data_IF_984716147127
#
_entry.id   IF_984716147127
#
_cell.length_a   1.000
_cell.length_b   1.000
_cell.length_c   1.000
_cell.angle_alpha   90.00
_cell.angle_beta   90.00
_cell.angle_gamma   90.00
#
_symmetry.space_group_name_H-M   'P 1'
#
loop_
_entity.id
_entity.type
_entity.pdbx_description
1 polymer ?
#
# COMPACT_ATOMS: atom_id res chain seq x y z
N UNK A 1 8.20 39.51 -10.20
CA UNK A 1 9.16 39.92 -9.89
C UNK A 1 8.77 39.03 -8.43
N UNK A 2 9.48 38.25 -7.59
CA UNK A 2 9.19 37.65 -5.81
C UNK A 2 7.90 37.59 -5.64
N UNK A 3 7.58 36.45 -4.83
CA UNK A 3 8.75 35.81 -3.86
C UNK A 3 7.54 33.71 -3.87
N UNK A 4 8.56 33.47 -3.96
CA UNK A 4 8.83 31.90 -3.81
C UNK A 4 9.11 31.73 -1.88
N UNK A 5 8.04 31.72 -1.53
CA UNK A 5 8.72 31.50 0.38
C UNK A 5 8.08 29.69 0.35
N UNK A 6 8.63 28.62 0.24
CA UNK A 6 8.15 27.19 1.30
C UNK A 6 9.12 26.71 2.58
N UNK A 7 8.91 26.92 3.52
CA UNK A 7 9.82 27.28 4.44
C UNK A 7 10.24 25.69 5.34
N UNK A 8 9.14 25.19 5.00
CA UNK A 8 9.31 23.51 5.74
C UNK A 8 8.27 22.89 5.09
N UNK A 9 8.70 21.84 5.01
CA UNK A 9 8.14 20.76 4.11
C UNK A 9 8.54 19.64 2.90
N UNK A 10 9.33 19.37 2.67
CA UNK A 10 9.95 18.72 1.57
C UNK A 10 9.73 16.99 1.83
N UNK A 11 9.35 16.40 1.35
CA UNK A 11 9.33 14.68 1.59
C UNK A 11 8.83 14.01 0.12
N UNK A 12 9.07 14.22 -0.60
CA UNK A 12 9.12 13.25 -2.23
C UNK A 12 7.84 12.62 -2.85
N UNK A 13 6.96 13.33 -2.29
CA UNK A 13 5.54 13.43 -3.37
C UNK A 13 5.31 14.19 -4.30
N UNK A 14 5.47 15.70 -4.40
CA UNK A 14 5.27 16.99 -5.24
C UNK A 14 6.03 17.47 -6.24
N UNK A 15 5.90 16.60 -7.83
CA UNK A 15 5.75 17.51 -8.77
C UNK A 15 5.12 18.71 -8.69
N UNK A 16 5.42 19.73 -8.33
CA UNK A 16 4.35 20.92 -8.34
C UNK A 16 3.61 21.45 -9.58
N UNK A 17 2.98 20.67 -9.58
CA UNK A 17 1.71 21.60 -10.69
C UNK A 17 0.62 22.24 -10.59
N UNK A 18 0.06 23.03 -10.91
CA UNK A 18 -1.13 23.77 -10.60
C UNK A 18 -2.34 23.00 -10.32
N UNK A 19 -2.13 21.96 -10.63
CA UNK A 19 -3.04 20.94 -10.19
C UNK A 19 -3.24 19.45 -9.19
N UNK A 20 -1.94 19.75 -8.10
CA UNK A 20 -1.94 19.24 -7.27
C UNK A 20 -3.05 19.06 -5.87
N UNK A 21 -3.74 17.82 -5.76
CA UNK A 21 -4.93 17.87 -5.34
C UNK A 21 -4.80 17.81 -4.18
N UNK A 22 -3.71 17.89 -3.25
CA UNK A 22 -3.31 18.55 -1.48
C UNK A 22 -3.71 19.64 -1.00
N UNK A 23 -3.95 20.77 -2.44
CA UNK A 23 -4.13 21.95 -2.03
C UNK A 23 -5.95 21.95 -2.71
N UNK A 24 -6.28 21.02 -2.57
CA UNK A 24 -8.02 21.45 -2.53
C UNK A 24 -8.66 21.14 -1.16
N UNK A 25 -9.49 22.48 -0.80
CA UNK A 25 -10.29 22.22 1.00
C UNK A 25 -10.71 21.12 0.68
N UNK A 26 -10.75 20.60 2.00
CA UNK A 26 -11.37 19.16 2.11
C UNK A 26 -10.36 18.09 2.83
N UNK A 27 -10.71 16.87 2.54
CA UNK A 27 -10.12 15.81 3.26
C UNK A 27 -9.33 14.80 1.62
N UNK A 28 -8.41 14.52 2.06
CA UNK A 28 -7.68 13.79 1.14
C UNK A 28 -6.86 12.58 1.84
N UNK A 29 -6.79 11.09 1.17
CA UNK A 29 -6.80 10.37 2.05
C UNK A 29 -5.83 9.73 0.63
N UNK A 30 -4.48 9.13 1.35
CA UNK A 30 -3.56 8.28 0.32
C UNK A 30 -3.35 7.05 1.12
N UNK A 31 -3.76 5.93 0.98
CA UNK A 31 -3.35 4.74 1.22
C UNK A 31 -1.98 4.50 1.10
N UNK A 32 -1.33 3.90 1.82
CA UNK A 32 0.08 2.64 1.64
C UNK A 32 0.92 3.32 0.35
N UNK A 33 0.97 4.65 1.13
CA UNK A 33 2.05 5.64 0.72
C UNK A 33 3.60 4.92 1.39
N UNK A 34 4.92 5.13 0.53
CA UNK A 34 6.11 4.85 1.30
C UNK A 34 7.10 5.89 1.00
N UNK A 35 7.33 6.10 2.52
CA UNK A 35 7.56 7.52 3.01
C UNK A 35 8.81 6.63 3.55
N UNK A 36 10.14 7.03 3.57
CA UNK A 36 11.09 6.88 4.53
C UNK A 36 11.69 5.03 4.54
N UNK A 37 11.15 4.74 3.91
CA UNK A 37 11.54 2.58 3.97
C UNK A 37 9.95 2.20 4.57
N UNK A 38 9.09 3.18 4.97
CA UNK A 38 7.65 2.47 6.10
C UNK A 38 6.88 3.15 5.43
N UNK A 39 5.40 2.18 4.96
CA UNK A 39 3.99 2.50 4.59
C UNK A 39 3.60 3.31 5.52
N UNK A 40 3.18 4.33 5.02
CA UNK A 40 1.87 5.28 5.92
C UNK A 40 0.66 5.37 4.93
N UNK A 41 -0.53 4.90 5.73
CA UNK A 41 -1.89 5.60 5.37
C UNK A 41 -1.73 7.65 5.46
N UNK A 42 -1.45 7.97 4.74
CA UNK A 42 -1.29 9.33 4.58
C UNK A 42 -2.82 9.93 4.38
N UNK A 43 -3.02 10.82 5.48
CA UNK A 43 -4.53 11.41 5.55
C UNK A 43 -3.94 13.76 5.32
N UNK A 44 -4.35 14.11 4.05
CA UNK A 44 -4.16 15.63 3.95
C UNK A 44 -5.37 16.50 4.71
N UNK A 45 -5.56 17.38 4.99
CA UNK A 45 -6.74 18.49 6.02
C UNK A 45 -6.27 19.25 5.27
N UNK A 46 -7.29 20.08 4.74
CA UNK A 46 -6.92 21.25 3.94
C UNK A 46 -8.25 22.14 4.73
N UNK A 47 -7.98 23.15 5.63
CA UNK A 47 -9.21 24.10 5.87
C UNK A 47 -9.61 25.58 5.23
N UNK A 48 -8.61 25.57 3.85
CA UNK A 48 -8.85 26.70 3.30
C UNK A 48 -7.70 27.89 3.65
N UNK A 49 -7.19 27.64 4.65
CA UNK A 49 -5.43 28.37 5.07
C UNK A 49 -4.47 27.37 5.92
N UNK A 50 -4.89 26.27 6.67
CA UNK A 50 -4.16 25.57 6.62
C UNK A 50 -4.57 24.34 6.34
N UNK A 51 -2.67 23.34 6.11
CA UNK A 51 -2.77 21.92 5.25
C UNK A 51 -2.21 20.96 6.40
N UNK A 52 -3.15 19.93 6.88
CA UNK A 52 -2.27 19.37 7.85
C UNK A 52 -2.41 17.68 7.36
N UNK A 53 -0.56 17.33 7.55
CA UNK A 53 -0.59 16.37 7.20
C UNK A 53 -0.31 15.03 8.66
N UNK A 54 -1.46 14.03 8.36
CA UNK A 54 -1.43 12.89 9.60
C UNK A 54 -1.07 11.84 8.53
N UNK A 55 0.20 11.10 9.18
CA UNK A 55 0.72 9.89 9.19
C UNK A 55 0.59 8.50 9.85
N UNK A 56 -0.48 8.02 9.34
CA UNK A 56 -0.59 6.85 9.95
C UNK A 56 0.42 5.13 9.55
N UNK A 57 1.42 5.11 10.42
CA UNK A 57 2.38 4.10 9.93
C UNK A 57 1.31 2.48 9.98
N UNK A 58 1.48 1.90 9.01
CA UNK A 58 0.98 0.61 8.48
C UNK A 58 1.23 -0.42 9.06
N UNK A 59 2.88 -0.42 9.79
CA UNK A 59 3.56 -1.21 10.26
C UNK A 59 2.47 -2.22 11.47
N UNK A 60 1.10 -1.00 11.96
CA UNK A 60 0.10 -1.97 12.98
C UNK A 60 -0.76 -3.30 11.82
N UNK A 61 -0.81 -2.94 10.82
CA UNK A 61 -1.76 -3.63 10.25
C UNK A 61 -0.64 -4.77 9.27
N UNK A 62 0.29 -4.54 8.50
CA UNK A 62 1.38 -5.37 8.17
C UNK A 62 1.67 -6.29 9.51
N UNK A 63 2.17 -5.85 11.00
CA UNK A 63 2.46 -6.97 11.93
C UNK A 63 1.21 -8.00 12.21
N UNK A 64 -0.34 -7.74 11.91
CA UNK A 64 -1.61 -8.46 11.98
C UNK A 64 -1.39 -9.12 10.97
N UNK A 65 -1.46 -8.85 9.93
CA UNK A 65 -1.77 -9.43 8.55
C UNK A 65 -0.46 -10.70 8.49
N UNK A 66 0.52 -10.35 8.87
CA UNK A 66 1.80 -10.91 8.84
C UNK A 66 1.58 -12.13 10.30
N UNK A 67 0.98 -12.00 11.39
CA UNK A 67 0.88 -12.54 12.52
C UNK A 67 -0.46 -13.49 11.74
N UNK A 68 -0.96 -13.48 11.28
CA UNK A 68 -2.29 -13.96 10.45
C UNK A 68 -1.83 -15.07 9.41
N UNK A 69 -1.41 -13.82 8.65
CA UNK A 69 -0.29 -15.34 7.75
C UNK A 69 0.28 -16.50 8.37
N UNK A 70 0.96 -16.25 9.21
CA UNK A 70 1.68 -16.72 10.09
C UNK A 70 0.72 -18.21 11.40
N UNK A 71 -0.48 -17.43 11.75
CA UNK A 71 -1.65 -18.33 12.32
C UNK A 71 -2.57 -19.35 11.18
N UNK A 72 -2.42 -18.72 9.87
CA UNK A 72 -2.72 -19.73 9.01
C UNK A 72 -1.80 -20.88 8.15
N UNK A 73 -0.36 -21.13 8.61
CA UNK A 73 0.74 -21.86 8.43
C UNK A 73 0.77 -21.52 6.98
N UNK A 74 1.17 -20.43 6.37
CA UNK A 74 1.28 -19.91 5.12
C UNK A 74 2.54 -20.29 5.07
N UNK A 75 3.47 -20.75 3.95
CA UNK A 75 4.94 -21.02 3.61
C UNK A 75 5.32 -19.42 3.34
N UNK A 76 6.51 -19.10 2.92
CA UNK A 76 6.96 -17.68 2.73
C UNK A 76 7.18 -17.62 1.19
N UNK A 77 6.56 -18.41 0.44
CA UNK A 77 6.38 -18.31 -0.46
C UNK A 77 4.91 -17.94 -0.75
N UNK A 78 4.08 -18.42 0.01
CA UNK A 78 2.88 -18.59 -0.45
C UNK A 78 2.54 -17.34 0.17
N UNK A 79 3.32 -16.51 1.50
CA UNK A 79 3.28 -15.53 1.67
C UNK A 79 3.44 -14.23 1.05
N UNK A 80 4.64 -14.69 0.31
CA UNK A 80 4.74 -13.48 -0.93
C UNK A 80 3.78 -13.60 -2.15
N UNK A 81 3.23 -14.78 -2.36
CA UNK A 81 1.82 -14.58 -3.32
C UNK A 81 1.12 -13.58 -2.50
N UNK A 82 0.07 -13.68 -1.69
CA UNK A 82 -0.60 -13.22 -1.26
C UNK A 82 -0.51 -11.69 -1.20
N UNK A 83 0.57 -11.55 -0.41
CA UNK A 83 1.16 -9.69 -0.78
C UNK A 83 0.90 -9.48 -2.14
N UNK A 84 1.14 -9.51 -3.31
CA UNK A 84 1.29 -9.03 -4.68
C UNK A 84 -0.41 -9.14 -4.87
N UNK A 85 -0.77 -10.29 -4.62
CA UNK A 85 -2.84 -10.46 -4.31
C UNK A 85 -3.22 -9.13 -3.90
N UNK A 86 -3.03 -8.95 -3.05
CA UNK A 86 -3.41 -7.64 -2.26
C UNK A 86 -2.91 -5.99 -2.92
N UNK A 87 -1.89 -6.21 -3.13
CA UNK A 87 -1.28 -5.41 -4.22
C UNK A 87 -1.87 -5.11 -5.76
N UNK A 88 -3.18 -6.31 -5.92
CA UNK A 88 -3.64 -6.17 -7.18
C UNK A 88 -2.98 -6.66 -8.43
N UNK A 89 -1.78 -7.21 -8.66
CA UNK A 89 -1.48 -7.75 -9.32
C UNK A 89 -2.15 -9.36 -9.61
N UNK A 90 -2.09 -9.37 -11.29
CA UNK A 90 -2.76 -10.59 -11.80
C UNK A 90 -1.68 -11.51 -11.49
N UNK A 91 -2.34 -12.87 -11.92
CA UNK A 91 -1.32 -14.12 -11.84
C UNK A 91 -0.91 -14.08 -12.90
N UNK A 92 -0.46 -13.55 -14.34
CA UNK A 92 0.61 -13.30 -15.15
C UNK A 92 1.48 -12.63 -14.19
N UNK A 93 1.44 -11.58 -13.47
CA UNK A 93 2.47 -10.58 -13.40
C UNK A 93 3.17 -11.43 -11.77
N UNK A 94 2.50 -11.71 -11.28
CA UNK A 94 3.21 -12.46 -10.19
C UNK A 94 4.38 -13.62 -10.93
N UNK A 95 3.67 -14.39 -11.65
CA UNK A 95 4.43 -15.17 -12.02
C UNK A 95 5.53 -14.60 -12.85
N UNK A 96 5.75 -14.08 -13.17
CA UNK A 96 6.69 -12.84 -14.27
C UNK A 96 7.58 -11.61 -12.69
N UNK A 97 7.27 -11.46 -11.84
CA UNK A 97 8.05 -10.91 -10.61
C UNK A 97 8.36 -11.92 -10.00
N UNK A 98 8.16 -13.31 -9.78
CA UNK A 98 8.83 -14.54 -9.04
C UNK A 98 8.96 -15.14 -9.68
N UNK A 99 9.63 -15.14 -10.80
CA UNK A 99 10.46 -16.42 -11.99
C UNK A 99 9.88 -17.43 -12.01
N UNK A 100 8.40 -17.63 -11.78
CA UNK A 100 7.90 -18.76 -12.24
C UNK A 100 6.58 -19.00 -12.92
N UNK A 101 6.51 -20.33 -13.17
CA UNK A 101 5.05 -20.46 -14.05
C UNK A 101 4.05 -20.10 -13.70
N UNK A 102 3.12 -19.44 -14.63
CA UNK A 102 1.82 -19.42 -14.16
C UNK A 102 0.88 -20.87 -13.76
N UNK A 103 1.13 -21.32 -14.04
CA UNK A 103 0.65 -22.88 -13.62
C UNK A 103 1.16 -23.46 -12.06
N UNK A 104 2.32 -22.83 -11.54
CA UNK A 104 3.13 -22.81 -10.10
C UNK A 104 2.45 -21.84 -9.70
N UNK A 105 2.01 -20.27 -10.22
CA UNK A 105 1.19 -19.76 -9.15
C UNK A 105 -0.39 -19.88 -8.42
N UNK A 106 -0.70 -20.59 -9.75
CA UNK A 106 -2.19 -20.72 -9.69
C UNK A 106 -1.64 -22.04 -8.51
N UNK A 107 -1.14 -23.44 -8.50
CA UNK A 107 -1.04 -24.06 -7.87
C UNK A 107 -0.93 -23.55 -6.20
N UNK A 108 -0.38 -22.47 -5.69
CA UNK A 108 0.25 -21.73 -4.80
C UNK A 108 -1.29 -21.27 -4.22
N UNK A 109 -2.09 -20.03 -5.16
CA UNK A 109 -3.23 -19.60 -4.81
C UNK A 109 -3.87 -20.63 -4.29
N UNK A 110 -4.20 -21.83 -4.70
CA UNK A 110 -4.92 -22.99 -4.88
C UNK A 110 -4.77 -23.64 -3.39
N UNK A 111 -3.51 -23.81 -3.06
CA UNK A 111 -2.93 -24.09 -1.68
C UNK A 111 -3.31 -23.04 -0.47
N UNK A 112 -3.24 -21.70 -0.42
CA UNK A 112 -3.45 -20.82 -0.04
C UNK A 112 -5.39 -20.36 0.12
N UNK A 113 -5.92 -20.70 -1.08
CA UNK A 113 -7.38 -20.72 -0.62
C UNK A 113 -8.06 -21.84 0.14
N UNK A 114 -6.88 -22.74 0.52
CA UNK A 114 -7.36 -24.12 1.35
C UNK A 114 -6.79 -23.86 2.85
N UNK A 115 -5.98 -23.00 3.39
CA UNK A 115 -5.33 -22.38 4.80
C UNK A 115 -6.04 -21.31 4.87
N UNK A 116 -7.15 -20.27 4.17
CA UNK A 116 -7.69 -19.11 4.46
C UNK A 116 -9.05 -19.51 4.12
N UNK A 117 -9.74 -18.96 5.43
CA UNK A 117 -10.78 -18.48 5.81
C UNK A 117 -11.35 -17.58 4.53
N UNK A 118 -12.44 -17.94 3.99
CA UNK A 118 -13.44 -17.38 2.96
C UNK A 118 -13.99 -15.41 3.46
N UNK A 119 -13.62 -15.26 4.06
CA UNK A 119 -13.78 -13.45 4.53
C UNK A 119 -12.72 -12.94 4.48
N UNK A 120 -11.30 -13.30 4.14
CA UNK A 120 -10.12 -12.62 4.03
C UNK A 120 -9.47 -12.47 3.01
N UNK A 121 -10.12 -13.17 1.86
CA UNK A 121 -9.77 -12.55 0.53
C UNK A 121 -10.48 -11.22 0.10
N UNK A 122 -10.28 -10.33 -0.71
CA UNK A 122 -10.84 -9.39 -1.56
C UNK A 122 -11.75 -10.22 -2.55
N UNK A 123 -12.92 -9.77 -2.66
CA UNK A 123 -13.71 -10.34 -3.99
C UNK A 123 -13.70 -10.17 -5.18
#
# INVERSE_FOLDING_TARGET
>A
MSSANCEKGCMLCYRCDVHDPSREEGTQYYPSQLIDGEYFDVLFLHDGENLTTLLYPLKRKQAADAKRMVDYDLTKREQEIVRLIIAGHSNSDIASKLFVSKATVKKHVNNIYKKLPASILPR
#
